data_IF_092111708302
#
_entry.id   IF_092111708302
#
_cell.length_a   1.000
_cell.length_b   1.000
_cell.length_c   1.000
_cell.angle_alpha   90.00
_cell.angle_beta   90.00
_cell.angle_gamma   90.00
#
_symmetry.space_group_name_H-M   'P 1'
#
loop_
_entity.id
_entity.type
_entity.pdbx_description
1 polymer ?
#
# COMPACT_ATOMS: atom_id res chain seq x y z
N UNK A 1 4.04 -2.73 -25.99
CA UNK A 1 4.46 -1.85 -26.71
C UNK A 1 4.76 -0.77 -26.42
N UNK A 2 5.75 -0.64 -26.30
CA UNK A 2 6.84 0.60 -25.73
C UNK A 2 5.81 1.71 -26.43
N UNK A 3 5.54 2.74 -25.54
CA UNK A 3 4.92 4.01 -26.16
C UNK A 3 5.60 4.71 -25.17
N UNK A 4 6.42 5.79 -25.44
CA UNK A 4 7.51 6.48 -25.25
C UNK A 4 6.71 7.56 -24.44
N UNK A 5 5.84 8.26 -24.68
CA UNK A 5 4.99 8.69 -23.50
C UNK A 5 3.57 8.77 -23.98
N UNK A 6 2.33 8.05 -22.80
CA UNK A 6 0.87 8.36 -22.99
C UNK A 6 0.25 9.04 -22.57
N UNK A 7 -0.24 10.20 -22.72
CA UNK A 7 -1.08 11.05 -22.38
C UNK A 7 -2.82 10.64 -22.68
N UNK A 8 -3.03 9.90 -22.28
CA UNK A 8 -4.41 9.54 -22.86
C UNK A 8 -5.53 10.30 -22.49
N UNK A 9 -7.01 10.00 -22.92
CA UNK A 9 -7.89 11.24 -23.04
C UNK A 9 -8.93 10.80 -21.89
N UNK A 10 -9.79 11.05 -21.59
CA UNK A 10 -10.87 11.04 -20.48
C UNK A 10 -11.04 9.87 -19.64
N UNK A 11 -10.71 8.14 -20.78
CA UNK A 11 -10.44 7.09 -20.53
C UNK A 11 -9.30 6.34 -21.18
N UNK A 12 -8.52 5.35 -20.61
CA UNK A 12 -7.22 4.27 -21.34
C UNK A 12 -8.31 2.86 -21.12
N UNK A 13 -8.40 2.37 -22.39
CA UNK A 13 -8.33 0.79 -21.93
C UNK A 13 -7.45 0.19 -22.76
N UNK A 14 -6.60 -1.32 -22.14
CA UNK A 14 -5.28 -1.18 -22.40
C UNK A 14 -6.23 -2.81 -23.08
N UNK A 15 -5.03 -3.31 -24.11
CA UNK A 15 -5.30 -4.97 -24.02
C UNK A 15 -4.38 -5.72 -22.99
N UNK A 16 -4.10 -7.04 -23.46
CA UNK A 16 -3.71 -8.05 -22.37
C UNK A 16 -2.27 -7.14 -21.88
N UNK A 17 -1.57 -6.33 -22.15
CA UNK A 17 -0.02 -6.01 -21.96
C UNK A 17 0.20 -4.66 -22.54
N UNK A 18 0.18 -3.54 -21.10
CA UNK A 18 0.82 -2.40 -21.76
C UNK A 18 2.19 -1.79 -21.26
N UNK A 19 2.79 -1.59 -22.02
CA UNK A 19 4.42 -0.87 -21.43
C UNK A 19 4.87 0.00 -22.02
N UNK A 20 4.38 1.24 -21.15
CA UNK A 20 4.88 2.57 -21.13
C UNK A 20 6.05 2.62 -21.04
N UNK A 21 6.49 3.30 -21.77
CA UNK A 21 8.01 4.39 -21.48
C UNK A 21 7.93 5.53 -20.14
N UNK A 22 8.67 6.22 -20.15
CA UNK A 22 9.56 6.72 -18.98
C UNK A 22 8.46 7.76 -18.33
N UNK A 23 7.10 7.89 -19.21
CA UNK A 23 5.71 8.78 -18.22
C UNK A 23 4.20 8.00 -19.08
N UNK A 24 3.56 8.03 -17.99
CA UNK A 24 2.13 7.19 -18.41
C UNK A 24 1.01 8.40 -17.75
N UNK A 25 0.63 9.34 -18.74
CA UNK A 25 -0.52 9.81 -17.62
C UNK A 25 -1.94 9.57 -18.29
N UNK A 26 -2.48 8.98 -17.40
CA UNK A 26 -4.13 8.99 -17.91
C UNK A 26 -4.67 9.66 -17.38
N UNK A 27 -6.03 9.77 -18.11
CA UNK A 27 -7.22 10.74 -17.49
C UNK A 27 -8.10 10.00 -16.52
N UNK A 28 -9.07 10.73 -16.20
CA UNK A 28 -9.84 10.18 -15.18
C UNK A 28 -9.99 8.68 -15.05
N UNK A 29 -9.93 7.88 -15.63
CA UNK A 29 -10.10 6.54 -15.66
C UNK A 29 -9.30 5.77 -16.71
N UNK A 30 -7.77 4.53 -15.83
CA UNK A 30 -7.27 4.09 -16.55
C UNK A 30 -7.55 2.28 -16.02
N UNK A 31 -8.07 1.88 -17.10
CA UNK A 31 -8.27 0.43 -17.35
C UNK A 31 -7.14 -0.33 -17.79
N UNK A 32 -6.62 -0.97 -17.29
CA UNK A 32 -5.44 -1.85 -17.74
C UNK A 32 -6.02 -3.71 -17.73
N UNK A 33 -5.75 -4.21 -19.02
CA UNK A 33 -6.04 -5.64 -18.75
C UNK A 33 -4.30 -6.17 -18.16
N UNK A 34 -4.43 -7.52 -18.36
CA UNK A 34 -3.97 -8.29 -17.17
C UNK A 34 -2.38 -7.97 -16.69
N UNK A 35 -1.77 -7.67 -17.63
CA UNK A 35 -0.37 -6.94 -17.47
C UNK A 35 -0.09 -5.20 -17.63
N UNK A 36 -0.04 -4.40 -16.64
CA UNK A 36 0.56 -3.40 -16.96
C UNK A 36 2.09 -3.10 -16.36
N UNK A 37 3.06 -2.62 -17.07
CA UNK A 37 4.83 -2.15 -16.63
C UNK A 37 4.46 -0.53 -17.35
N UNK A 38 5.13 0.00 -15.96
CA UNK A 38 5.14 1.44 -16.40
C UNK A 38 6.74 2.14 -16.38
N UNK A 39 7.01 2.90 -16.90
CA UNK A 39 8.46 3.31 -17.00
C UNK A 39 8.13 4.24 -15.39
N UNK A 40 9.12 5.59 -14.93
CA UNK A 40 9.18 6.01 -14.03
C UNK A 40 8.75 6.24 -13.40
N UNK A 41 7.48 7.15 -14.06
CA UNK A 41 6.20 7.75 -13.48
C UNK A 41 4.85 7.19 -14.35
N UNK A 42 4.21 6.57 -12.76
CA UNK A 42 2.73 6.73 -13.66
C UNK A 42 1.95 7.51 -12.91
N UNK A 43 0.97 8.61 -13.64
CA UNK A 43 0.24 9.52 -12.64
C UNK A 43 -1.27 8.55 -13.43
N UNK A 44 -2.14 8.49 -12.34
CA UNK A 44 -3.33 8.27 -13.00
C UNK A 44 -4.18 8.97 -12.57
N UNK A 45 -5.72 9.66 -13.21
CA UNK A 45 -6.75 10.25 -12.81
C UNK A 45 -7.42 9.35 -11.69
N UNK A 46 -8.34 9.71 -11.50
CA UNK A 46 -9.23 9.56 -10.68
C UNK A 46 -9.53 7.99 -10.11
N UNK A 47 -9.40 7.50 -10.82
CA UNK A 47 -9.63 5.61 -10.99
C UNK A 47 -8.47 5.05 -11.73
N UNK A 48 -7.76 4.35 -10.90
CA UNK A 48 -6.95 2.91 -11.82
C UNK A 48 -7.61 1.82 -11.25
N UNK A 49 -7.88 0.91 -12.49
CA UNK A 49 -8.17 -0.36 -12.23
C UNK A 49 -6.85 -1.12 -13.25
N UNK A 50 -5.98 -1.97 -12.82
CA UNK A 50 -5.06 -2.89 -13.18
C UNK A 50 -5.48 -4.33 -13.10
N UNK A 51 -5.09 -5.12 -14.30
CA UNK A 51 -5.44 -6.60 -14.08
C UNK A 51 -3.77 -7.26 -13.34
N UNK A 52 -4.02 -8.60 -13.43
CA UNK A 52 -3.49 -9.08 -12.07
C UNK A 52 -1.88 -8.58 -11.50
N UNK A 53 -1.36 -8.08 -12.94
CA UNK A 53 0.09 -7.67 -12.11
C UNK A 53 -0.01 -6.04 -12.78
N UNK A 54 0.65 -5.56 -12.18
CA UNK A 54 0.91 -3.86 -11.70
C UNK A 54 2.41 -4.21 -11.08
N UNK A 55 3.34 -3.48 -12.45
CA UNK A 55 4.90 -3.09 -11.80
C UNK A 55 4.37 -1.46 -12.64
N UNK A 56 5.14 -0.83 -11.41
CA UNK A 56 5.10 0.99 -11.79
C UNK A 56 7.05 1.21 -11.90
N UNK A 57 7.62 1.82 -12.41
CA UNK A 57 8.68 2.60 -12.11
C UNK A 57 8.88 3.18 -10.36
N UNK A 58 9.65 4.08 -10.50
CA UNK A 58 10.08 4.50 -9.14
C UNK A 58 8.51 6.04 -9.01
N UNK A 59 7.88 6.20 -9.41
CA UNK A 59 6.75 6.80 -8.91
C UNK A 59 5.51 6.41 -9.39
N UNK A 60 4.80 5.94 -8.72
CA UNK A 60 2.86 5.97 -9.02
C UNK A 60 1.78 6.55 -8.28
N UNK A 61 1.28 7.68 -8.61
CA UNK A 61 0.55 8.66 -8.40
C UNK A 61 -0.99 8.13 -8.86
N UNK A 62 -2.14 7.89 -8.00
CA UNK A 62 -3.31 7.21 -8.47
C UNK A 62 -3.80 8.28 -7.71
N UNK A 63 -5.00 8.94 -8.03
CA UNK A 63 -6.03 9.54 -7.66
C UNK A 63 -6.96 9.35 -6.52
N UNK A 64 -8.10 9.18 -6.12
CA UNK A 64 -9.10 8.71 -5.31
C UNK A 64 -9.03 7.00 -5.00
N UNK A 65 -8.73 6.64 -6.29
CA UNK A 65 -9.04 5.28 -6.19
C UNK A 65 -8.12 4.40 -6.67
N UNK A 66 -7.07 3.59 -6.49
CA UNK A 66 -6.09 2.65 -6.70
C UNK A 66 -6.60 1.26 -6.67
N UNK A 67 -6.93 0.16 -7.57
CA UNK A 67 -7.47 -0.80 -7.36
C UNK A 67 -6.62 -1.92 -8.46
N UNK A 68 -5.73 -2.76 -7.68
CA UNK A 68 -4.55 -3.82 -8.77
C UNK A 68 -5.43 -4.84 -8.40
N UNK A 69 -4.82 -5.64 -9.41
CA UNK A 69 -5.30 -7.40 -9.28
C UNK A 69 -4.17 -8.31 -8.23
N UNK A 70 -4.01 -9.15 -8.63
CA UNK A 70 -2.97 -10.04 -7.34
C UNK A 70 -1.77 -9.91 -6.60
N UNK A 71 -0.90 -8.60 -7.94
CA UNK A 71 0.04 -8.27 -7.61
C UNK A 71 0.12 -6.77 -7.79
N UNK A 72 0.79 -6.13 -6.82
CA UNK A 72 1.47 -4.97 -7.12
C UNK A 72 2.54 -4.94 -6.50
N UNK A 73 3.54 -3.93 -7.59
CA UNK A 73 4.84 -3.88 -7.31
C UNK A 73 5.08 -2.61 -7.76
N UNK A 74 5.64 -1.46 -6.90
CA UNK A 74 5.86 -0.25 -6.99
C UNK A 74 6.92 0.12 -6.53
N UNK A 75 7.69 0.93 -7.29
CA UNK A 75 8.90 1.49 -6.30
C UNK A 75 8.88 2.66 -5.92
N UNK A 76 9.99 3.45 -5.60
CA UNK A 76 10.24 4.06 -4.53
C UNK A 76 9.07 4.73 -3.84
N UNK A 77 7.99 5.33 -4.43
CA UNK A 77 7.47 5.86 -3.99
C UNK A 77 5.72 5.58 -4.85
N UNK A 78 4.65 5.34 -3.62
CA UNK A 78 3.62 5.07 -4.04
C UNK A 78 2.26 5.60 -3.25
N UNK A 79 1.67 6.69 -4.13
CA UNK A 79 0.85 7.49 -3.64
C UNK A 79 -0.67 7.58 -3.68
N UNK A 80 -1.50 6.94 -2.76
CA UNK A 80 -2.98 6.91 -3.24
C UNK A 80 -4.14 7.70 -2.78
N UNK A 81 -4.82 8.46 -3.41
CA UNK A 81 -5.36 9.57 -2.54
C UNK A 81 -6.30 9.04 -1.70
N UNK A 82 -7.24 8.18 -1.92
CA UNK A 82 -8.75 7.68 -0.69
C UNK A 82 -8.53 6.54 -0.54
N UNK A 83 -8.39 5.69 -1.29
CA UNK A 83 -9.04 4.02 -1.71
C UNK A 83 -7.44 3.50 -2.21
N UNK A 84 -6.76 2.71 -1.63
CA UNK A 84 -6.00 1.80 -2.11
C UNK A 84 -6.15 0.26 -1.70
N UNK A 85 -6.88 -0.31 -2.91
CA UNK A 85 -7.23 -1.96 -2.61
C UNK A 85 -6.01 -2.82 -3.52
N UNK A 86 -5.64 -3.56 -2.72
CA UNK A 86 -4.69 -4.69 -3.48
C UNK A 86 -5.34 -5.99 -3.59
N UNK A 87 -4.65 -6.90 -4.56
CA UNK A 87 -4.76 -8.40 -4.37
C UNK A 87 -3.86 -9.29 -2.97
N UNK A 88 -3.75 -10.19 -3.56
CA UNK A 88 -2.70 -10.93 -2.74
C UNK A 88 -1.37 -10.73 -2.28
N UNK A 89 -0.95 -9.57 -3.04
CA UNK A 89 0.63 -9.30 -2.94
C UNK A 89 0.87 -7.79 -3.35
N UNK A 90 1.23 -7.00 -2.38
CA UNK A 90 1.54 -6.00 -2.06
C UNK A 90 3.02 -5.62 -1.74
N UNK A 91 3.72 -5.13 -2.91
CA UNK A 91 5.61 -4.81 -2.84
C UNK A 91 5.42 -3.42 -2.96
N UNK A 92 6.03 -2.22 -2.14
CA UNK A 92 6.55 -0.81 -2.45
C UNK A 92 7.87 -0.95 -1.88
N UNK A 93 8.19 -0.04 -2.71
CA UNK A 93 9.52 0.84 -2.12
C UNK A 93 9.18 1.81 -0.84
N UNK A 94 10.39 2.50 -0.97
CA UNK A 94 10.59 3.06 0.83
C UNK A 94 9.44 4.34 0.99
N UNK A 95 8.43 4.32 0.40
CA UNK A 95 6.95 5.26 1.09
C UNK A 95 6.59 5.09 -0.11
N UNK A 96 5.59 4.62 0.98
CA UNK A 96 3.86 4.10 0.94
C UNK A 96 3.39 5.40 1.72
N UNK A 97 2.41 6.01 0.83
CA UNK A 97 1.42 6.96 1.59
C UNK A 97 -0.14 6.35 0.81
N UNK A 98 -1.04 6.22 1.69
CA UNK A 98 -2.50 5.56 1.32
C UNK A 98 -2.90 6.83 2.03
N UNK A 99 -3.91 6.92 1.18
CA UNK A 99 -5.06 7.79 1.88
C UNK A 99 -6.24 7.14 2.82
N UNK A 100 -7.45 7.88 3.22
CA UNK A 100 -8.24 7.44 3.93
C UNK A 100 -8.58 5.20 4.44
N UNK A 101 -8.39 4.75 3.71
CA UNK A 101 -8.34 3.78 3.38
C UNK A 101 -7.38 2.68 2.85
N UNK A 102 -6.85 1.90 3.12
CA UNK A 102 -5.87 0.79 2.50
C UNK A 102 -6.03 -0.66 3.19
N UNK A 103 -6.85 -1.21 1.70
CA UNK A 103 -6.93 -2.81 2.20
C UNK A 103 -5.73 -3.47 1.09
N UNK A 104 -5.47 -4.49 2.06
CA UNK A 104 -4.07 -5.24 0.83
C UNK A 104 -4.47 -6.67 1.86
N UNK A 105 -3.96 -7.52 0.35
CA UNK A 105 -4.22 -8.92 0.81
C UNK A 105 -3.49 -9.63 1.74
N UNK A 106 -3.20 -10.85 1.43
CA UNK A 106 -2.47 -12.12 2.76
C UNK A 106 -1.18 -11.25 2.81
N UNK A 107 -0.76 -10.50 1.93
CA UNK A 107 0.78 -10.10 2.22
C UNK A 107 1.15 -8.81 1.35
N UNK A 108 1.27 -7.82 2.52
CA UNK A 108 1.94 -6.52 2.83
C UNK A 108 3.47 -6.37 2.77
N UNK A 109 4.27 -6.07 2.28
CA UNK A 109 5.72 -5.60 2.05
C UNK A 109 5.40 -4.33 1.96
N UNK A 110 5.97 -3.34 2.93
CA UNK A 110 6.32 -1.69 2.53
C UNK A 110 7.68 -1.59 3.11
N UNK A 111 8.27 -0.64 2.22
CA UNK A 111 9.52 -0.18 2.53
C UNK A 111 9.62 0.35 4.08
N UNK A 112 10.80 1.59 3.96
CA UNK A 112 10.71 2.24 5.51
C UNK A 112 9.72 2.98 5.92
N UNK A 113 9.01 3.53 5.10
CA UNK A 113 7.97 4.80 5.46
C UNK A 113 6.52 3.90 5.18
N UNK A 114 5.77 3.59 5.83
CA UNK A 114 4.36 3.61 5.85
C UNK A 114 3.21 4.14 6.02
N UNK A 115 3.16 5.02 5.78
CA UNK A 115 1.89 6.07 6.54
C UNK A 115 0.48 5.40 5.50
N UNK A 116 -0.41 5.02 6.60
CA UNK A 116 -1.98 4.92 6.00
C UNK A 116 -3.19 6.13 6.99
N UNK A 117 -4.05 6.49 6.19
CA UNK A 117 -4.80 6.93 6.99
C UNK A 117 -5.97 6.46 7.92
N UNK A 118 -7.06 6.66 8.03
CA UNK A 118 -8.00 6.63 9.33
C UNK A 118 -7.94 4.85 9.36
N UNK A 119 -8.34 3.98 8.07
CA UNK A 119 -8.10 3.06 8.38
C UNK A 119 -6.84 2.08 7.63
N UNK A 120 -6.50 1.06 8.10
CA UNK A 120 -5.73 0.26 7.61
C UNK A 120 -5.95 -1.16 7.74
N UNK A 121 -6.11 -2.32 6.97
CA UNK A 121 -6.56 -3.26 6.98
C UNK A 121 -5.32 -4.06 6.12
N UNK A 122 -4.70 -5.11 6.46
CA UNK A 122 -3.70 -6.10 6.08
C UNK A 122 -4.55 -7.37 5.87
N UNK A 123 -4.33 -8.18 5.44
CA UNK A 123 -4.24 -9.89 5.20
C UNK A 123 -3.17 -10.45 6.36
N UNK A 124 -3.11 -11.79 6.06
CA UNK A 124 -2.42 -12.82 7.24
C UNK A 124 -0.77 -11.53 7.94
N UNK A 125 0.11 -11.12 6.77
CA UNK A 125 1.22 -10.94 6.91
C UNK A 125 1.29 -9.58 6.66
N UNK A 126 1.74 -8.48 7.74
CA UNK A 126 2.33 -7.76 7.19
C UNK A 126 3.52 -7.05 7.66
N UNK A 127 4.31 -6.70 6.75
CA UNK A 127 5.86 -6.21 7.01
C UNK A 127 5.78 -4.93 6.82
N UNK A 128 5.82 -4.23 7.87
CA UNK A 128 6.81 -2.79 7.51
C UNK A 128 7.98 -2.38 7.56
N UNK A 129 9.03 -1.82 6.84
CA UNK A 129 10.12 -1.50 7.71
C UNK A 129 10.09 -0.60 9.12
N UNK A 130 10.69 0.50 8.55
CA UNK A 130 11.29 1.02 10.17
C UNK A 130 10.14 2.19 10.90
N UNK A 131 9.73 2.22 10.03
CA UNK A 131 8.55 3.46 10.39
C UNK A 131 7.16 3.28 9.95
N UNK A 132 6.14 2.80 10.93
CA UNK A 132 4.67 2.59 10.36
C UNK A 132 3.86 3.48 11.52
N UNK A 133 3.03 4.25 10.34
CA UNK A 133 2.26 5.56 10.91
C UNK A 133 0.59 4.74 10.55
N UNK A 134 -0.24 4.68 11.30
CA UNK A 134 -1.61 4.81 11.31
C UNK A 134 -2.20 5.44 11.95
N UNK A 135 -4.14 5.57 10.76
CA UNK A 135 -4.86 6.57 11.35
C UNK A 135 -5.49 5.61 12.84
N UNK A 136 -6.55 6.08 12.86
CA UNK A 136 -7.33 5.47 14.08
C UNK A 136 -7.71 4.11 13.94
N UNK A 137 -7.62 3.15 13.52
CA UNK A 137 -7.84 1.94 12.74
C UNK A 137 -7.02 1.05 12.34
N UNK A 138 -6.16 0.58 12.75
CA UNK A 138 -5.01 -0.54 12.36
C UNK A 138 -5.83 -2.35 12.56
N UNK A 139 -6.05 -2.81 11.88
CA UNK A 139 -6.56 -4.54 11.60
C UNK A 139 -5.06 -4.75 10.79
N UNK A 140 -4.56 -6.32 11.69
CA UNK A 140 -3.78 -6.93 11.00
C UNK A 140 -3.96 -8.41 11.25
N UNK A 141 -3.61 -9.21 10.67
CA UNK A 141 -3.65 -10.72 10.24
C UNK A 141 -3.10 -11.28 11.60
N UNK A 142 -2.69 -12.29 11.05
CA UNK A 142 -2.14 -13.20 12.54
C UNK A 142 -0.77 -12.84 12.50
N UNK A 143 0.13 -12.13 11.76
CA UNK A 143 1.52 -11.52 11.76
C UNK A 143 1.75 -10.41 11.77
N UNK A 144 1.75 -9.45 12.55
CA UNK A 144 2.26 -8.15 12.23
C UNK A 144 4.07 -8.05 12.58
N UNK A 145 4.49 -7.56 11.80
CA UNK A 145 6.67 -6.86 12.04
C UNK A 145 6.62 -5.60 11.33
N UNK A 146 6.88 -4.85 12.66
CA UNK A 146 7.13 -3.73 11.97
C UNK A 146 8.73 -3.29 13.12
N UNK A 147 9.59 -2.47 11.87
CA UNK A 147 10.85 -1.94 12.22
C UNK A 147 10.96 -1.32 13.99
N UNK A 148 11.48 -0.48 13.73
CA UNK A 148 11.72 0.25 15.21
C UNK A 148 10.75 1.63 15.92
N UNK A 149 9.63 1.66 15.09
CA UNK A 149 8.78 2.73 15.46
C UNK A 149 7.33 1.61 14.90
N UNK A 150 6.55 1.57 15.79
CA UNK A 150 4.79 1.66 15.45
C UNK A 150 4.40 3.03 16.20
N UNK A 151 3.74 3.48 15.13
CA UNK A 151 2.55 4.73 15.66
C UNK A 151 1.16 4.47 15.37
N UNK A 152 0.30 3.98 16.33
CA UNK A 152 -1.65 3.40 16.18
C UNK A 152 -1.85 4.77 16.70
N UNK A 153 -3.07 4.42 15.57
CA UNK A 153 -4.35 5.59 16.10
C UNK A 153 -4.96 4.56 17.13
N UNK A 154 -6.53 4.88 18.21
CA UNK A 154 -7.09 4.61 19.10
C UNK A 154 -7.13 3.10 19.05
N UNK A 155 -7.16 2.70 18.18
CA UNK A 155 -7.74 0.86 17.69
C UNK A 155 -6.23 0.58 17.03
N UNK A 156 -6.06 -0.46 17.70
CA UNK A 156 -5.06 -1.81 17.21
C UNK A 156 -5.07 -2.98 17.75
N UNK A 157 -5.68 -3.50 16.51
CA UNK A 157 -6.14 -5.14 16.16
C UNK A 157 -4.66 -5.98 15.84
N UNK A 158 -4.35 -6.81 16.74
CA UNK A 158 -3.07 -7.86 15.74
C UNK A 158 -3.54 -9.50 16.64
N UNK A 159 -3.44 -10.18 15.07
CA UNK A 159 -3.50 -11.39 15.30
C UNK A 159 -2.21 -11.68 16.43
N UNK A 160 -2.55 -13.25 16.38
CA UNK A 160 -1.61 -14.22 17.41
C UNK A 160 -0.07 -13.68 17.56
N UNK A 161 0.56 -12.96 16.83
CA UNK A 161 2.03 -12.48 16.63
C UNK A 161 2.34 -11.34 16.35
N UNK A 162 2.82 -10.56 17.00
CA UNK A 162 2.79 -8.82 16.72
C UNK A 162 4.54 -8.75 17.68
N UNK A 163 5.03 -8.38 16.28
CA UNK A 163 6.75 -7.97 16.60
C UNK A 163 6.60 -6.58 16.10
N UNK A 164 7.34 -5.62 17.30
CA UNK A 164 7.16 -4.43 17.20
C UNK A 164 8.59 -3.85 17.53
N UNK A 165 9.03 -2.86 17.19
CA UNK A 165 10.72 -2.29 17.39
C UNK A 165 10.61 -1.91 19.21
N UNK A 166 11.20 -0.94 19.12
CA UNK A 166 12.10 -0.21 20.30
C UNK A 166 10.61 0.64 21.14
N UNK A 167 10.29 1.37 19.88
CA UNK A 167 8.87 2.25 19.99
C UNK A 167 7.49 1.90 19.47
N UNK A 168 6.79 1.18 20.25
CA UNK A 168 5.55 0.96 19.99
C UNK A 168 4.07 2.11 20.70
N UNK A 169 3.53 2.82 20.21
CA UNK A 169 2.67 3.61 20.86
C UNK A 169 1.66 3.44 20.18
N UNK A 170 0.52 2.91 21.14
CA UNK A 170 -0.93 2.83 20.59
C UNK A 170 -1.63 3.56 21.18
N UNK A 171 -3.34 3.58 20.98
CA UNK A 171 -4.47 4.17 21.74
C UNK A 171 -4.80 3.29 22.73
N UNK A 172 -6.20 3.43 23.30
CA UNK A 172 -6.76 2.56 24.35
C UNK A 172 -6.74 1.49 24.00
N UNK A 173 -7.00 1.18 23.05
CA UNK A 173 -7.83 -0.45 22.73
C UNK A 173 -6.44 -1.35 22.07
N UNK A 174 -5.55 -1.87 22.70
CA UNK A 174 -4.58 -2.41 21.61
C UNK A 174 -5.18 -4.35 22.12
N UNK A 175 -5.36 -4.37 21.12
CA UNK A 175 -5.59 -6.27 20.92
C UNK A 175 -4.69 -6.68 20.28
N UNK A 176 -4.01 -7.57 21.10
CA UNK A 176 -3.01 -8.56 20.35
C UNK A 176 -3.09 -9.92 20.60
N UNK A 177 -3.00 -10.49 20.41
CA UNK A 177 -2.61 -12.34 20.19
C UNK A 177 -1.67 -12.72 21.88
N UNK A 178 -1.30 -13.93 21.58
CA UNK A 178 -0.73 -14.60 22.98
C UNK A 178 0.70 -14.07 22.97
N UNK A 179 1.19 -13.74 21.93
CA UNK A 179 2.75 -13.63 21.22
C UNK A 179 2.63 -11.97 21.12
N UNK A 180 3.17 -10.84 22.44
CA UNK A 180 3.85 -9.82 21.55
C UNK A 180 4.87 -9.52 22.39
N UNK A 181 6.14 -9.40 21.13
CA UNK A 181 7.00 -8.74 21.28
C UNK A 181 7.53 -7.55 20.91
N UNK A 182 7.27 -6.62 22.07
CA UNK A 182 7.85 -5.02 21.90
C UNK A 182 9.11 -4.47 22.61
N UNK A 183 9.70 -3.64 22.49
CA UNK A 183 10.95 -3.36 22.88
C UNK A 183 10.66 -2.20 23.94
N UNK A 184 11.46 -1.52 24.77
CA UNK A 184 11.52 -1.14 26.01
C UNK A 184 10.63 -0.19 26.08
N UNK A 185 9.88 0.39 25.18
CA UNK A 185 9.47 1.95 25.02
C UNK A 185 7.95 1.68 24.56
N UNK A 186 6.97 0.99 25.06
CA UNK A 186 5.36 0.44 25.43
C UNK A 186 4.62 1.57 25.44
N UNK A 187 3.92 2.09 24.95
CA UNK A 187 2.99 3.51 25.13
C UNK A 187 1.31 2.95 25.04
N UNK A 188 0.75 2.24 25.95
CA UNK A 188 -0.48 2.15 25.44
C UNK A 188 -1.67 2.92 26.28
N UNK A 189 -2.41 3.51 26.04
CA UNK A 189 -3.43 4.79 26.56
C UNK A 189 -4.65 4.35 27.35
#
# INVERSE_FOLDING_TARGET
>A
FLISHVKAGPKLESGPELEAGPELEAGPELDVGPELEAGPELEAGPELEAGPELEAGPKLEAGPELEAGPKLEAGPELEAGTELETGPELETGPELEAGPKLEAGPELEAGPELEAGPELEAGPELEAGPELETGPELEAGPELETGPKLEAGPELEAGPELEAGPELEAGPELETGPELEAGPELEAG
#
